data_IF_070985999739
#
_entry.id   IF_070985999739
#
_cell.length_a   1.000
_cell.length_b   1.000
_cell.length_c   1.000
_cell.angle_alpha   90.00
_cell.angle_beta   90.00
_cell.angle_gamma   90.00
#
_symmetry.space_group_name_H-M   'P 1'
#
loop_
_entity.id
_entity.type
_entity.pdbx_description
1 polymer ?
#
# COMPACT_ATOMS: atom_id res chain seq x y z
N UNK A 1 18.77 11.45 16.03
CA UNK A 1 17.72 12.08 15.24
C UNK A 1 16.05 11.57 15.69
N UNK A 2 15.85 11.86 16.97
CA UNK A 2 14.57 11.22 17.32
C UNK A 2 13.05 11.93 16.29
N UNK A 3 13.18 12.97 15.99
CA UNK A 3 12.17 13.87 15.63
C UNK A 3 12.06 13.55 13.62
N UNK A 4 13.06 12.40 13.24
CA UNK A 4 12.50 12.15 11.75
C UNK A 4 12.05 10.59 11.88
N UNK A 5 12.37 9.77 13.04
CA UNK A 5 11.22 8.61 12.88
C UNK A 5 9.53 9.16 13.41
N UNK A 6 9.85 10.45 14.17
CA UNK A 6 8.16 10.79 14.19
C UNK A 6 7.69 11.15 13.06
N UNK A 7 8.34 12.16 12.41
CA UNK A 7 7.61 12.88 11.02
C UNK A 7 7.22 11.65 9.92
N UNK A 8 8.32 10.39 9.87
CA UNK A 8 7.95 9.47 9.22
C UNK A 8 6.73 8.17 9.41
N UNK A 9 6.46 8.33 10.54
CA UNK A 9 5.47 7.16 11.49
C UNK A 9 4.74 7.48 10.38
N UNK A 10 3.47 8.39 10.19
CA UNK A 10 2.16 8.03 9.49
C UNK A 10 2.29 7.44 7.91
N UNK A 11 3.67 7.88 7.12
CA UNK A 11 3.64 7.48 6.19
C UNK A 11 4.09 6.22 6.22
N UNK A 12 4.59 5.76 7.25
CA UNK A 12 5.44 4.22 7.27
C UNK A 12 4.19 3.34 7.50
N UNK A 13 3.14 3.78 8.30
CA UNK A 13 2.02 3.07 8.96
C UNK A 13 1.48 2.29 7.76
N UNK A 14 1.18 3.69 6.84
CA UNK A 14 0.51 3.70 5.30
C UNK A 14 1.02 2.83 4.95
N UNK A 15 2.25 3.22 4.50
CA UNK A 15 3.51 2.25 3.82
C UNK A 15 2.99 0.90 3.96
N UNK A 16 3.37 0.39 4.71
CA UNK A 16 3.63 -0.53 5.63
C UNK A 16 1.99 -2.00 5.18
N UNK A 17 0.96 -0.32 5.62
CA UNK A 17 -0.40 -1.42 5.30
C UNK A 17 -1.06 -1.55 3.46
N UNK A 18 -0.13 -0.77 2.67
CA UNK A 18 -0.74 -0.94 1.45
C UNK A 18 0.05 -2.16 0.93
N UNK A 19 1.77 -2.78 1.54
CA UNK A 19 2.44 -3.82 1.53
C UNK A 19 1.75 -5.13 1.61
N UNK A 20 1.06 -4.73 3.11
CA UNK A 20 0.34 -6.01 3.79
C UNK A 20 -1.03 -6.66 2.96
N UNK A 21 -1.89 -5.40 2.58
CA UNK A 21 -2.54 -5.47 1.39
C UNK A 21 -2.43 -6.24 0.23
N UNK A 22 -0.77 -6.03 -0.53
CA UNK A 22 -0.90 -6.26 -1.47
C UNK A 22 -0.48 -8.11 -1.71
N UNK A 23 0.13 -8.38 -0.34
CA UNK A 23 0.47 -9.52 0.07
C UNK A 23 -0.77 -10.26 0.20
N UNK A 24 -1.76 -9.76 0.59
CA UNK A 24 -3.37 -10.44 0.45
C UNK A 24 -3.94 -10.45 -1.04
N UNK A 25 -3.67 -9.47 -1.54
CA UNK A 25 -4.62 -9.68 -2.90
C UNK A 25 -3.41 -10.45 -3.63
N UNK A 26 -2.25 -10.65 -3.46
CA UNK A 26 -1.16 -12.33 -3.92
C UNK A 26 -2.02 -13.34 -3.75
N UNK A 27 -2.33 -13.40 -2.28
CA UNK A 27 -2.80 -14.87 -1.98
C UNK A 27 -4.03 -15.02 -2.46
N UNK A 28 -4.83 -14.30 -2.84
CA UNK A 28 -6.12 -14.22 -3.15
C UNK A 28 -6.41 -14.26 -4.62
N UNK A 29 -5.70 -13.85 -5.12
CA UNK A 29 -5.38 -13.93 -6.75
C UNK A 29 -5.28 -15.52 -7.21
N UNK A 30 -4.02 -16.08 -6.38
CA UNK A 30 -3.73 -17.13 -6.28
C UNK A 30 -4.68 -18.46 -6.42
N UNK A 31 -5.31 -18.11 -5.20
CA UNK A 31 -6.38 -19.29 -5.03
C UNK A 31 -8.07 -18.77 -5.87
N UNK A 32 -7.76 -17.94 -6.55
CA UNK A 32 -8.99 -17.68 -7.68
C UNK A 32 -8.09 -18.23 -8.83
N UNK A 33 -7.28 -18.45 -9.02
CA UNK A 33 -6.25 -19.21 -10.34
C UNK A 33 -6.68 -20.91 -9.75
N UNK A 34 -6.37 -21.27 -9.03
CA UNK A 34 -6.78 -22.73 -8.28
C UNK A 34 -8.09 -23.10 -8.33
N UNK A 35 -8.88 -22.51 -8.12
CA UNK A 35 -10.31 -22.37 -8.29
C UNK A 35 -11.41 -22.26 -9.70
N UNK A 36 -10.09 -21.54 -10.96
CA UNK A 36 -10.66 -21.68 -11.80
C UNK A 36 -9.97 -23.08 -12.74
N UNK A 37 -8.75 -23.13 -12.20
CA UNK A 37 -8.59 -24.45 -13.41
C UNK A 37 -9.29 -25.67 -11.87
N UNK A 38 -9.82 -25.85 -11.38
CA UNK A 38 -10.56 -26.55 -10.68
C UNK A 38 -12.36 -26.80 -11.61
N UNK A 39 -12.50 -25.67 -12.26
CA UNK A 39 -13.95 -25.67 -13.13
C UNK A 39 -15.34 -25.10 -11.64
N UNK A 40 -14.51 -24.38 -10.62
CA UNK A 40 -15.51 -23.68 -9.84
C UNK A 40 -16.60 -22.58 -10.56
N UNK A 41 -17.40 -22.74 -10.27
CA UNK A 41 -19.27 -22.41 -11.04
C UNK A 41 -19.15 -21.04 -10.63
N UNK A 42 -18.43 -20.48 -9.79
CA UNK A 42 -18.15 -19.11 -9.99
C UNK A 42 -17.16 -18.23 -10.80
N UNK A 43 -16.81 -18.15 -12.22
CA UNK A 43 -15.80 -18.10 -12.59
C UNK A 43 -16.08 -16.61 -12.69
N UNK A 44 -17.18 -15.84 -13.30
CA UNK A 44 -17.10 -14.53 -13.53
C UNK A 44 -17.01 -13.89 -12.25
N UNK A 45 -17.58 -13.97 -11.13
CA UNK A 45 -16.53 -13.45 -9.72
C UNK A 45 -15.42 -13.92 -9.26
N UNK A 46 -14.69 -14.61 -9.28
CA UNK A 46 -13.25 -15.01 -9.74
C UNK A 46 -12.29 -14.27 -10.56
N UNK A 47 -12.84 -13.90 -11.76
CA UNK A 47 -12.45 -13.06 -12.84
C UNK A 47 -12.18 -11.47 -12.30
N UNK A 48 -13.60 -11.39 -11.85
CA UNK A 48 -13.57 -10.04 -11.18
C UNK A 48 -12.67 -9.69 -9.99
N UNK A 49 -12.54 -10.57 -9.02
CA UNK A 49 -11.42 -10.42 -8.22
C UNK A 49 -9.83 -10.83 -8.98
N UNK A 50 -9.24 -10.92 -9.56
CA UNK A 50 -8.09 -11.21 -10.37
C UNK A 50 -7.96 -9.80 -10.72
N UNK A 51 -9.53 -9.16 -11.58
CA UNK A 51 -9.46 -7.56 -12.14
C UNK A 51 -8.84 -6.72 -10.93
N UNK A 52 -9.82 -6.63 -10.12
CA UNK A 52 -10.08 -5.51 -9.10
C UNK A 52 -8.54 -5.95 -8.54
N UNK A 53 -8.02 -6.66 -7.57
CA UNK A 53 -6.38 -7.32 -7.56
C UNK A 53 -5.19 -6.76 -8.67
N UNK A 54 -5.37 -6.92 -10.02
CA UNK A 54 -4.69 -5.74 -10.84
C UNK A 54 -4.56 -4.47 -10.65
N UNK A 55 -6.48 -3.56 -10.86
CA UNK A 55 -6.09 -2.64 -10.70
C UNK A 55 -5.61 -1.98 -9.10
N UNK A 56 -5.49 -2.59 -8.27
CA UNK A 56 -4.81 -2.37 -6.98
C UNK A 56 -3.48 -2.33 -7.08
N UNK A 57 -3.23 -2.96 -7.62
CA UNK A 57 -1.18 -3.21 -8.03
C UNK A 57 -0.87 -2.12 -8.53
N UNK A 58 -2.27 -1.47 -9.57
CA UNK A 58 -1.35 -0.46 -11.21
C UNK A 58 -1.62 1.03 -10.61
N UNK A 59 -2.82 0.62 -9.22
CA UNK A 59 -3.18 2.37 -8.99
C UNK A 59 -2.88 2.68 -7.99
N UNK A 60 -2.77 1.40 -6.94
CA UNK A 60 -2.68 2.10 -5.23
C UNK A 60 -1.71 1.70 -4.16
N UNK A 61 -0.64 0.85 -5.05
CA UNK A 61 0.63 0.26 -4.99
C UNK A 61 1.36 1.35 -5.11
N UNK A 62 1.74 2.27 -6.22
CA UNK A 62 2.76 3.00 -6.46
C UNK A 62 2.55 4.49 -5.44
N UNK A 63 1.36 3.64 -4.29
CA UNK A 63 1.76 5.15 -3.37
C UNK A 63 2.50 4.75 -2.42
N UNK A 64 3.07 3.61 -2.31
CA UNK A 64 4.45 3.14 -1.69
C UNK A 64 5.71 4.31 -1.63
N UNK A 65 5.68 3.80 -3.15
CA UNK A 65 6.82 4.83 -3.67
C UNK A 65 6.86 6.27 -3.05
N UNK A 66 5.72 6.99 -3.47
CA UNK A 66 5.27 8.76 -2.65
C UNK A 66 5.45 8.13 -1.13
N UNK A 67 5.35 7.64 -0.29
CA UNK A 67 4.85 7.50 1.09
C UNK A 67 6.70 7.16 1.74
N UNK A 68 7.36 6.58 0.55
CA UNK A 68 8.81 6.19 1.01
C UNK A 68 9.64 7.87 0.54
N UNK A 69 9.26 7.97 -0.51
CA UNK A 69 10.29 9.59 -0.11
C UNK A 69 9.40 10.59 0.54
N UNK A 70 8.65 10.80 1.08
CA UNK A 70 8.32 11.33 2.67
C UNK A 70 9.14 11.02 3.93
N UNK A 71 9.12 9.70 3.52
CA UNK A 71 9.67 9.34 5.05
C UNK A 71 11.36 9.64 4.55
N UNK A 72 11.82 9.19 3.76
CA UNK A 72 12.90 9.64 3.31
C UNK A 72 13.82 11.76 3.22
N UNK A 73 12.39 11.90 3.31
CA UNK A 73 12.72 13.84 3.43
C UNK A 73 13.31 14.23 5.15
N UNK A 74 13.02 12.83 5.95
CA UNK A 74 13.19 13.64 7.14
C UNK A 74 12.35 14.81 7.95
N UNK A 75 12.57 15.01 9.01
CA UNK A 75 11.78 16.65 9.85
C UNK A 75 12.21 17.52 9.52
N UNK A 76 13.59 17.72 8.68
CA UNK A 76 14.16 18.91 8.91
C UNK A 76 12.69 19.32 8.09
N UNK A 77 12.33 19.78 6.98
CA UNK A 77 11.16 20.95 6.27
C UNK A 77 10.05 20.81 7.55
N UNK A 78 9.90 19.42 8.14
CA UNK A 78 8.70 20.03 9.75
C UNK A 78 8.65 20.60 10.15
N UNK A 79 9.96 20.73 10.86
CA UNK A 79 10.43 21.34 12.17
C UNK A 79 11.06 22.81 11.92
N UNK A 80 10.85 23.16 10.82
CA UNK A 80 12.06 24.55 10.56
C UNK A 80 11.03 25.60 11.08
N UNK A 81 9.69 25.97 10.87
CA UNK A 81 9.11 26.62 11.43
C UNK A 81 8.69 26.97 12.81
N UNK A 82 9.09 27.94 13.54
CA UNK A 82 8.69 28.30 14.85
C UNK A 82 7.50 28.34 15.01
N UNK A 83 7.22 27.80 16.59
CA UNK A 83 5.97 27.22 16.96
C UNK A 83 5.30 28.12 17.21
N UNK A 84 5.67 29.82 17.26
CA UNK A 84 5.02 30.72 17.13
C UNK A 84 4.56 31.40 16.11
N UNK A 85 4.99 30.67 14.83
CA UNK A 85 4.38 30.96 13.41
C UNK A 85 3.19 30.51 12.99
N UNK A 86 2.55 29.65 13.94
CA UNK A 86 1.56 28.52 13.36
C UNK A 86 0.24 28.97 13.98
#
# INVERSE_FOLDING_TARGET
KPDNAGAGATDYMHLFGLVVLGFMWGKSVKAAYEKLDAGDDRADFLNAKIVTARFFMERLMPETALRKARIEAGADSVMALDAAAF
#
